data_IF_339747711259
#
_entry.id   IF_339747711259
#
_cell.length_a   1.000
_cell.length_b   1.000
_cell.length_c   1.000
_cell.angle_alpha   90.00
_cell.angle_beta   90.00
_cell.angle_gamma   90.00
#
_symmetry.space_group_name_H-M   'P 1'
#
loop_
_entity.id
_entity.type
_entity.pdbx_description
1 polymer ?
#
# COMPACT_ATOMS: atom_id res chain seq x y z
N UNK A 1 -27.92 -7.37 -13.02
CA UNK A 1 -26.61 -7.25 -13.16
C UNK A 1 -25.80 -6.76 -11.37
N UNK A 2 -25.27 -8.09 -11.47
CA UNK A 2 -23.95 -8.30 -10.74
C UNK A 2 -22.84 -6.89 -10.87
N UNK A 3 -22.90 -5.73 -10.19
CA UNK A 3 -22.01 -4.69 -10.44
C UNK A 3 -20.40 -5.09 -10.30
N UNK A 4 -20.14 -4.85 -11.30
CA UNK A 4 -18.45 -5.21 -11.00
C UNK A 4 -18.19 -4.90 -9.71
N UNK A 5 -17.47 -5.84 -8.67
CA UNK A 5 -16.93 -5.41 -7.84
C UNK A 5 -15.58 -5.08 -7.96
N UNK A 6 -14.46 -4.45 -7.30
CA UNK A 6 -13.08 -4.24 -7.23
C UNK A 6 -12.47 -5.79 -6.45
N UNK A 7 -11.32 -5.79 -7.67
CA UNK A 7 -10.70 -7.28 -6.77
C UNK A 7 -9.84 -6.87 -5.73
N UNK A 8 -9.53 -7.95 -4.80
CA UNK A 8 -8.62 -7.70 -3.83
C UNK A 8 -6.87 -6.83 -3.79
N UNK A 9 -6.61 -7.50 -5.54
CA UNK A 9 -5.54 -6.89 -5.80
C UNK A 9 -5.51 -5.34 -5.95
N UNK A 10 -6.59 -4.68 -6.56
CA UNK A 10 -6.79 -3.40 -7.27
C UNK A 10 -7.08 -2.62 -5.76
N UNK A 11 -7.47 -3.42 -4.61
CA UNK A 11 -7.61 -2.73 -3.18
C UNK A 11 -6.43 -2.65 -2.65
N UNK A 12 -5.89 -4.14 -2.85
CA UNK A 12 -4.36 -3.64 -2.05
C UNK A 12 -3.81 -2.94 -2.89
N UNK A 13 -3.31 -2.43 -3.66
CA UNK A 13 -2.73 -1.72 -4.51
C UNK A 13 -3.08 -0.53 -4.50
N UNK A 14 -4.10 0.37 -4.60
CA UNK A 14 -4.85 1.61 -4.23
C UNK A 14 -4.66 2.02 -2.46
N UNK A 15 -4.39 1.03 -1.83
CA UNK A 15 -4.03 1.45 -0.28
C UNK A 15 -3.20 1.35 0.31
N UNK A 16 -2.13 0.44 -0.49
CA UNK A 16 -0.75 0.50 -0.21
C UNK A 16 -0.30 2.26 -1.08
N UNK A 17 -0.76 2.39 -1.80
CA UNK A 17 -0.09 3.72 -2.96
C UNK A 17 -1.04 4.88 -1.77
N UNK A 18 -2.21 4.85 -1.47
CA UNK A 18 -2.76 5.90 -0.48
C UNK A 18 -1.56 5.82 0.65
N UNK A 19 -1.59 5.28 1.57
CA UNK A 19 -0.04 4.71 2.24
C UNK A 19 1.05 5.46 2.29
N UNK A 20 1.99 4.96 1.04
CA UNK A 20 3.25 5.63 0.68
C UNK A 20 2.68 7.43 0.57
N UNK A 21 1.62 7.84 -0.08
CA UNK A 21 1.36 9.21 -0.57
C UNK A 21 1.18 9.93 0.92
N UNK A 22 0.28 9.28 1.53
CA UNK A 22 0.33 9.65 3.21
C UNK A 22 1.37 10.12 4.10
N UNK A 23 2.62 9.16 3.73
CA UNK A 23 3.48 9.43 4.47
C UNK A 23 5.01 9.94 4.09
N UNK A 24 4.60 10.39 2.34
CA UNK A 24 5.79 11.20 2.10
C UNK A 24 5.32 12.20 0.62
N UNK A 25 4.19 12.17 0.29
CA UNK A 25 3.62 12.60 -0.43
C UNK A 25 3.64 12.96 -2.05
N UNK A 26 4.27 12.28 -2.40
CA UNK A 26 4.95 12.20 -3.83
C UNK A 26 4.00 10.57 -4.44
N UNK A 27 3.56 11.13 -5.01
CA UNK A 27 2.21 10.71 -6.35
C UNK A 27 2.99 9.13 -7.05
N UNK A 28 3.61 9.78 -7.35
CA UNK A 28 4.18 8.85 -8.57
C UNK A 28 4.97 7.60 -8.05
N UNK A 29 6.28 7.72 -7.48
CA UNK A 29 6.47 6.68 -6.16
C UNK A 29 5.27 6.07 -5.33
N UNK A 30 4.21 7.00 -5.24
CA UNK A 30 2.70 6.10 -4.60
C UNK A 30 2.61 5.23 -5.45
N UNK A 31 1.80 5.50 -6.69
CA UNK A 31 1.15 4.33 -7.61
C UNK A 31 2.51 3.31 -7.66
N UNK A 32 3.46 3.18 -7.97
CA UNK A 32 4.79 2.52 -7.78
C UNK A 32 5.19 1.35 -6.81
N UNK A 33 4.96 1.99 -5.76
CA UNK A 33 5.17 1.59 -4.57
C UNK A 33 3.93 0.46 -4.65
N UNK A 34 2.44 0.95 -4.37
CA UNK A 34 1.08 0.30 -4.15
C UNK A 34 1.31 -0.91 -5.31
N UNK A 35 1.73 -0.52 -6.45
CA UNK A 35 1.44 -1.57 -7.56
C UNK A 35 2.60 -3.02 -7.05
N UNK A 36 3.55 -2.74 -6.85
CA UNK A 36 5.12 -3.12 -6.47
C UNK A 36 4.51 -4.25 -5.00
N UNK A 37 3.69 -3.37 -4.00
CA UNK A 37 3.56 -4.17 -2.67
C UNK A 37 2.21 -5.60 -2.82
N UNK A 38 1.15 -5.03 -3.89
CA UNK A 38 0.16 -5.83 -4.15
C UNK A 38 0.94 -7.32 -4.94
N UNK A 39 1.99 -7.67 -6.10
CA UNK A 39 2.53 -8.27 -6.55
C UNK A 39 3.34 -8.60 -5.27
N UNK A 40 3.56 -8.31 -4.62
CA UNK A 40 4.26 -8.83 -3.37
C UNK A 40 3.82 -9.69 -2.70
N UNK A 41 2.98 -9.44 -2.20
CA UNK A 41 2.00 -9.67 -1.36
C UNK A 41 1.11 -11.01 -2.27
N UNK A 42 1.00 -10.75 -3.29
CA UNK A 42 0.25 -12.24 -4.41
C UNK A 42 0.73 -13.20 -4.62
N UNK A 43 2.48 -13.17 -4.31
CA UNK A 43 3.67 -14.24 -4.68
C UNK A 43 3.91 -14.64 -3.61
N UNK A 44 4.30 -13.88 -2.10
CA UNK A 44 4.42 -14.32 -0.83
C UNK A 44 3.80 -15.19 -0.56
N UNK A 45 1.75 -14.69 -0.48
CA UNK A 45 1.10 -15.71 0.00
C UNK A 45 0.91 -17.64 -0.92
N UNK A 46 1.40 -16.85 -2.19
CA UNK A 46 1.50 -18.57 -3.26
C UNK A 46 2.63 -19.19 -2.96
N UNK A 47 3.94 -18.65 -1.97
CA UNK A 47 5.05 -19.30 -1.91
C UNK A 47 5.07 -19.80 -0.54
N UNK A 48 4.18 -19.39 0.59
CA UNK A 48 3.91 -19.46 1.89
C UNK A 48 5.54 -18.87 2.82
N UNK A 49 5.58 -17.79 1.70
CA UNK A 49 7.02 -16.80 2.44
C UNK A 49 6.54 -15.71 3.62
N UNK A 50 6.96 -15.97 4.87
CA UNK A 50 6.39 -15.56 6.19
C UNK A 50 6.71 -13.65 5.12
N UNK A 51 6.16 -12.53 5.47
CA UNK A 51 6.77 -11.25 5.26
C UNK A 51 7.18 -10.88 6.38
N UNK A 52 8.66 -10.78 5.88
CA UNK A 52 9.69 -10.07 6.51
C UNK A 52 9.61 -8.89 7.09
N UNK A 53 9.37 -8.67 8.47
CA UNK A 53 9.46 -6.97 9.03
C UNK A 53 10.43 -6.67 10.11
N UNK A 54 11.14 -5.47 9.67
CA UNK A 54 11.91 -5.22 10.76
C UNK A 54 11.32 -4.21 11.58
N UNK A 55 11.10 -4.81 12.95
CA UNK A 55 10.43 -3.81 14.11
C UNK A 55 10.89 -2.65 14.58
N UNK A 56 12.35 -2.93 14.63
CA UNK A 56 13.35 -1.42 14.73
C UNK A 56 13.31 -0.75 13.46
N UNK A 57 12.81 -0.66 12.40
CA UNK A 57 12.69 0.57 11.40
C UNK A 57 11.65 1.40 11.85
N UNK A 58 10.54 0.45 12.00
CA UNK A 58 9.00 1.69 12.30
C UNK A 58 9.28 3.23 12.95
N UNK A 59 9.93 3.24 13.84
CA UNK A 59 10.40 4.49 14.89
C UNK A 59 10.97 5.61 13.80
N UNK A 60 11.91 5.20 12.56
CA UNK A 60 12.46 5.64 11.64
C UNK A 60 11.51 6.48 10.55
N UNK A 61 10.40 6.09 10.16
CA UNK A 61 9.39 6.11 9.30
C UNK A 61 9.87 5.72 8.05
N UNK A 62 10.47 6.45 6.68
CA UNK A 62 10.28 6.26 5.58
C UNK A 62 11.85 6.39 5.21
N UNK A 63 12.66 5.67 4.88
CA UNK A 63 14.38 5.57 4.99
C UNK A 63 14.89 4.82 3.18
N UNK A 64 15.67 5.72 3.04
CA UNK A 64 16.45 5.00 1.85
C UNK A 64 17.82 4.54 2.39
N UNK A 65 17.80 2.88 2.04
CA UNK A 65 19.47 2.86 2.17
C UNK A 65 20.37 2.11 1.06
N UNK A 66 21.35 1.69 1.28
CA UNK A 66 21.84 1.05 0.42
C UNK A 66 22.64 -0.40 0.64
N UNK A 67 21.89 -1.72 -0.10
CA UNK A 67 22.37 -3.27 0.27
C UNK A 67 23.94 -3.10 0.22
N UNK A 68 24.77 -3.92 0.68
CA UNK A 68 26.24 -4.39 0.66
C UNK A 68 26.08 -4.98 -1.02
N UNK A 69 25.30 -5.06 -1.93
CA UNK A 69 25.16 -4.77 -3.43
C UNK A 69 25.41 -3.68 -4.02
N UNK A 70 25.18 -2.74 -3.40
CA UNK A 70 24.96 -1.25 -3.77
C UNK A 70 23.66 -1.06 -4.10
N UNK A 71 22.67 -2.17 -4.17
CA UNK A 71 21.14 -1.93 -4.41
C UNK A 71 20.69 -0.71 -4.14
N UNK A 72 19.42 0.01 -4.38
CA UNK A 72 18.75 0.83 -3.53
C UNK A 72 17.30 0.06 -2.57
N UNK A 73 17.55 0.35 -1.45
CA UNK A 73 16.21 -0.53 -0.80
C UNK A 73 15.16 1.24 0.21
N UNK A 74 14.58 0.97 -0.38
CA UNK A 74 13.72 2.05 0.57
C UNK A 74 12.58 1.06 1.78
N UNK A 75 12.77 1.78 2.98
CA UNK A 75 12.12 1.19 4.24
C UNK A 75 10.49 2.07 4.01
N UNK A 76 9.76 1.40 3.74
CA UNK A 76 8.38 1.96 4.73
C UNK A 76 7.97 1.52 6.13
N UNK A 77 8.71 1.96 6.92
CA UNK A 77 8.64 1.46 8.15
C UNK A 77 8.91 0.48 8.20
N UNK A 78 8.70 -0.83 8.87
CA UNK A 78 9.64 -2.12 8.87
C UNK A 78 9.36 -2.66 7.37
N UNK A 79 8.62 -2.35 6.32
CA UNK A 79 8.95 -3.06 5.19
C UNK A 79 9.72 -2.60 4.28
N UNK A 80 10.93 -2.95 3.37
CA UNK A 80 11.55 -3.30 2.62
C UNK A 80 11.00 -3.23 1.20
N UNK A 81 11.85 -2.64 0.34
CA UNK A 81 11.27 -3.30 -1.05
C UNK A 81 12.30 -2.17 -1.92
N UNK A 82 12.74 -2.74 -3.08
CA UNK A 82 14.02 -1.71 -3.92
C UNK A 82 13.61 -1.37 -4.76
N UNK A 83 14.46 -0.54 -5.03
CA UNK A 83 13.92 0.56 -6.10
C UNK A 83 15.61 0.13 -7.78
N UNK A 84 14.82 0.28 -8.53
CA UNK A 84 15.54 0.20 -9.88
C UNK A 84 16.73 1.30 -10.11
N UNK A 85 17.24 1.13 -10.95
CA UNK A 85 18.15 2.28 -11.63
C UNK A 85 17.54 3.38 -11.90
N UNK A 86 16.00 2.96 -12.40
CA UNK A 86 15.43 4.33 -13.39
C UNK A 86 14.52 5.21 -11.81
N UNK A 87 15.07 4.39 -10.55
CA UNK A 87 14.52 4.86 -9.56
C UNK A 87 12.56 4.37 -9.12
N UNK A 88 12.44 3.29 -10.06
CA UNK A 88 11.02 2.91 -9.75
C UNK A 88 11.22 1.48 -8.57
N UNK A 89 10.04 1.18 -8.20
CA UNK A 89 9.98 -0.12 -7.58
C UNK A 89 10.14 -0.78 -8.51
N UNK A 90 10.70 -1.85 -7.79
CA UNK A 90 11.22 -2.95 -8.56
C UNK A 90 11.25 -4.63 -7.97
N UNK A 91 10.77 -5.71 -8.34
CA UNK A 91 10.46 -6.69 -8.32
C UNK A 91 10.86 -7.79 -9.29
N UNK A 92 11.85 -8.53 -9.50
CA UNK A 92 11.82 -9.85 -10.36
C UNK A 92 12.46 -9.07 -10.89
N UNK A 93 13.33 -8.18 -11.43
CA UNK A 93 13.95 -7.44 -12.82
C UNK A 93 12.89 -6.37 -13.50
N UNK A 94 11.55 -6.26 -13.19
CA UNK A 94 10.37 -5.56 -13.69
C UNK A 94 10.08 -4.59 -12.75
N UNK A 95 10.82 -3.14 -13.60
CA UNK A 95 10.04 -1.66 -12.97
C UNK A 95 8.41 -1.79 -13.02
N UNK A 96 7.78 -1.60 -11.27
CA UNK A 96 6.48 -1.44 -11.76
C UNK A 96 6.38 0.42 -11.84
N UNK A 97 6.10 0.78 -12.80
CA UNK A 97 5.91 2.20 -13.03
C UNK A 97 4.34 3.01 -12.64
N UNK A 98 4.32 4.53 -13.09
CA UNK A 98 3.34 4.72 -12.04
C UNK A 98 2.06 4.74 -13.60
N UNK A 99 3.01 4.04 -15.05
CA UNK A 99 1.40 3.72 -16.46
C UNK A 99 1.10 2.43 -15.87
N UNK A 100 1.90 1.56 -15.74
CA UNK A 100 1.40 0.10 -15.22
C UNK A 100 0.88 0.19 -14.07
N UNK A 101 1.00 1.12 -12.98
CA UNK A 101 -0.16 0.73 -11.66
C UNK A 101 -2.04 1.56 -12.54
N UNK A 102 -1.73 2.54 -13.62
CA UNK A 102 -2.35 2.85 -14.60
C UNK A 102 -3.66 2.21 -15.37
N UNK A 103 -2.89 1.12 -15.97
CA UNK A 103 -2.89 0.15 -16.95
C UNK A 103 -3.60 -1.12 -16.11
N UNK A 104 -3.21 -1.29 -14.92
CA UNK A 104 -3.69 -2.58 -14.12
C UNK A 104 -4.51 -2.66 -12.82
N UNK A 105 -4.28 -1.44 -12.31
CA UNK A 105 -4.86 -0.79 -11.34
C UNK A 105 -6.39 0.18 -11.11
N UNK A 106 -5.70 1.14 -12.06
CA UNK A 106 -6.69 2.20 -12.78
C UNK A 106 -8.09 1.90 -13.53
N UNK A 107 -7.26 1.30 -14.52
CA UNK A 107 -8.38 0.83 -15.32
C UNK A 107 -9.15 0.05 -15.20
N UNK A 108 -9.44 -1.00 -14.07
CA UNK A 108 -10.21 -1.92 -13.42
C UNK A 108 -10.85 -1.12 -12.25
N UNK A 109 -10.26 -0.33 -11.60
CA UNK A 109 -11.04 0.93 -10.89
C UNK A 109 -12.25 1.51 -11.47
N UNK A 110 -11.80 2.09 -12.55
CA UNK A 110 -12.78 2.87 -13.34
C UNK A 110 -14.22 2.14 -14.21
N UNK A 111 -14.39 1.09 -14.23
CA UNK A 111 -14.74 0.11 -14.28
C UNK A 111 -16.09 0.09 -13.64
N UNK A 112 -15.62 0.25 -11.94
CA UNK A 112 -16.54 0.11 -11.18
C UNK A 112 -17.06 1.86 -10.38
N UNK A 113 -15.96 2.53 -10.57
CA UNK A 113 -16.20 3.80 -10.11
C UNK A 113 -15.19 4.85 -10.73
N UNK A 114 -15.51 6.22 -10.42
CA UNK A 114 -13.51 7.22 -10.77
C UNK A 114 -12.88 7.27 -10.16
N UNK A 115 -11.93 6.74 -10.42
CA UNK A 115 -10.81 6.40 -9.73
C UNK A 115 -10.15 7.70 -9.44
N UNK A 116 -10.77 8.46 -9.14
CA UNK A 116 -10.57 10.14 -8.69
C UNK A 116 -11.34 10.09 -7.22
N UNK A 117 -12.14 9.52 -7.49
CA UNK A 117 -13.37 9.35 -5.78
C UNK A 117 -13.18 8.56 -5.46
N UNK A 118 -12.25 6.70 -5.93
CA UNK A 118 -11.89 6.40 -5.17
C UNK A 118 -10.50 6.13 -4.55
N UNK A 119 -9.47 6.94 -5.20
CA UNK A 119 -8.22 7.47 -4.64
C UNK A 119 -8.67 8.42 -3.25
N UNK A 120 -9.29 9.76 -3.51
CA UNK A 120 -9.66 10.19 -2.04
C UNK A 120 -10.30 9.06 -1.39
N UNK A 121 -11.15 8.44 -1.44
CA UNK A 121 -11.89 7.78 -0.56
C UNK A 121 -10.71 6.82 0.22
N UNK A 122 -9.61 6.41 -0.56
CA UNK A 122 -8.46 5.38 0.18
C UNK A 122 -7.50 6.35 0.70
N UNK A 123 -7.18 7.97 0.25
CA UNK A 123 -6.49 8.82 1.12
C UNK A 123 -7.17 8.92 2.14
N UNK A 124 -8.42 8.92 2.52
CA UNK A 124 -8.64 10.04 3.32
C UNK A 124 -8.98 8.60 4.81
N UNK A 125 -9.41 7.41 3.89
CA UNK A 125 -9.52 6.08 4.49
C UNK A 125 -8.02 5.57 5.56
N UNK A 126 -7.20 6.08 4.52
CA UNK A 126 -5.42 5.58 5.73
C UNK A 126 -4.77 7.03 6.08
N UNK A 127 -5.64 7.80 5.86
CA UNK A 127 -4.73 9.78 6.90
C UNK A 127 -5.74 9.18 8.13
N UNK A 128 -6.74 8.12 8.04
CA UNK A 128 -7.23 8.13 10.08
C UNK A 128 -6.52 7.31 10.40
N UNK A 129 -5.59 6.72 10.49
CA UNK A 129 -4.75 5.94 11.12
C UNK A 129 -3.30 6.70 11.60
N UNK A 130 -3.11 6.23 13.11
CA UNK A 130 -2.03 6.98 13.15
C UNK A 130 -0.50 6.31 12.21
N UNK A 131 -0.21 7.28 12.25
CA UNK A 131 1.38 6.93 11.67
C UNK A 131 1.73 5.67 12.36
N UNK A 132 2.21 5.30 13.22
CA UNK A 132 2.79 4.10 13.88
C UNK A 132 1.77 2.93 13.16
N UNK A 133 0.97 2.70 13.18
CA UNK A 133 -0.17 1.90 12.04
C UNK A 133 0.46 1.62 10.60
N UNK A 134 0.13 3.14 9.83
CA UNK A 134 1.03 2.82 8.53
C UNK A 134 2.39 2.72 8.56
N UNK A 135 3.31 2.58 9.44
CA UNK A 135 4.61 2.32 9.37
C UNK A 135 4.87 1.07 9.68
N UNK A 136 3.41 0.07 10.07
CA UNK A 136 3.97 -1.59 10.86
C UNK A 136 2.41 -1.91 9.34
N UNK A 137 3.75 -2.88 8.53
CA UNK A 137 3.28 -3.88 7.27
C UNK A 137 2.41 -4.94 8.40
N UNK A 138 2.79 -5.40 9.41
CA UNK A 138 1.74 -6.52 9.90
C UNK A 138 0.33 -5.37 10.06
N UNK A 139 0.28 -4.18 10.89
CA UNK A 139 -0.93 -3.38 11.58
C UNK A 139 -1.25 -2.69 9.97
N UNK A 140 -0.74 -2.66 9.27
CA UNK A 140 -1.01 -2.32 7.98
C UNK A 140 -2.47 -3.02 7.08
N UNK A 141 -1.67 -4.54 6.86
CA UNK A 141 -2.60 -5.46 6.52
C UNK A 141 -3.63 -5.68 7.82
N UNK A 142 -3.92 -6.04 8.43
CA UNK A 142 -4.64 -5.90 9.41
C UNK A 142 -5.73 -5.51 9.95
N UNK A 143 -5.29 -4.16 9.84
CA UNK A 143 -6.03 -2.73 10.58
C UNK A 143 -6.78 -1.90 9.67
N UNK A 144 -6.12 -2.28 8.47
CA UNK A 144 -5.99 -1.24 7.17
C UNK A 144 -6.55 -1.94 6.40
N UNK A 145 -6.38 -2.94 5.93
CA UNK A 145 -6.47 -3.41 4.55
C UNK A 145 -7.47 -4.66 4.53
N UNK A 146 -7.47 -5.03 5.81
CA UNK A 146 -7.88 -6.41 5.51
C UNK A 146 -9.48 -6.34 6.47
N UNK A 147 -9.78 -5.33 6.73
CA UNK A 147 -11.43 -4.45 6.80
C UNK A 147 -12.38 -4.22 6.05
N UNK A 148 -11.83 -3.58 5.02
CA UNK A 148 -12.12 -2.96 3.83
C UNK A 148 -11.70 -3.88 2.41
N UNK A 149 -10.95 -4.76 2.40
CA UNK A 149 -10.67 -5.95 0.99
C UNK A 149 -11.66 -6.08 0.19
N UNK A 150 -12.73 -6.46 1.11
CA UNK A 150 -14.15 -7.38 0.28
C UNK A 150 -15.22 -6.18 0.15
N UNK A 151 -14.91 -4.99 0.44
CA UNK A 151 -16.14 -4.35 0.53
C UNK A 151 -15.65 -3.16 -0.15
N UNK A 152 -14.14 -2.57 -0.51
CA UNK A 152 -13.94 -1.27 -0.34
C UNK A 152 -14.70 -0.54 -1.80
N UNK A 153 -15.35 0.60 -1.79
CA UNK A 153 -15.24 2.07 -1.00
C UNK A 153 -16.28 1.71 0.24
N UNK A 154 -16.94 0.51 0.59
CA UNK A 154 -17.53 0.88 1.55
C UNK A 154 -16.91 0.49 2.84
N UNK A 155 -16.78 1.96 3.48
CA UNK A 155 -15.77 1.29 4.97
C UNK A 155 -16.08 1.45 6.17
N UNK A 156 -16.16 0.47 6.75
CA UNK A 156 -16.96 0.48 8.57
C UNK A 156 -16.72 1.57 9.11
N UNK A 157 -17.68 1.68 10.15
CA UNK A 157 -17.41 3.06 11.24
C UNK A 157 -16.49 2.46 12.30
N UNK A 158 -15.77 3.26 12.73
CA UNK A 158 -14.37 2.72 13.32
C UNK A 158 -15.23 2.33 14.96
N UNK A 159 -14.66 1.43 15.21
CA UNK A 159 -15.06 1.64 16.70
C UNK A 159 -14.43 2.39 17.11
N UNK A 160 -15.18 3.69 18.40
CA UNK A 160 -13.96 4.81 18.51
C UNK A 160 -13.14 4.29 19.66
N UNK A 161 -12.24 5.01 19.34
CA UNK A 161 -11.58 5.70 20.38
C UNK A 161 -12.54 5.69 21.76
N UNK A 162 -12.40 5.28 22.92
CA UNK A 162 -13.22 5.82 23.95
C UNK A 162 -12.32 7.28 24.35
N UNK A 163 -12.95 8.13 24.15
CA UNK A 163 -12.77 9.55 25.17
C UNK A 163 -13.04 9.22 25.99
N UNK A 164 -12.06 8.77 27.23
CA UNK A 164 -12.15 8.76 28.43
C UNK A 164 -12.57 10.40 28.51
N UNK A 165 -13.30 10.90 28.74
CA UNK A 165 -13.92 12.34 29.54
C UNK A 165 -12.88 12.45 30.95
N UNK A 166 -12.27 12.69 31.35
CA UNK A 166 -12.16 13.52 32.53
C UNK A 166 -11.79 14.79 32.69
#
# INVERSE_FOLDING_TARGET
MVGERLGRFQVMALLQAARYYVLTGDLEKAYSFGLNRAIFYAWAKRRGVPVAASREKIARGVEVEKDSSGRTLVYVGDEAAYLSEHGWFTMGGQDQTPELFEREVKSRVEKVMPFEEAWRIAVEYVKSFDKRTLLSQADFYEKVYLPVRDSFPEIPPRKGRQTTLF
#
